data_IF_007162119567
#
_entry.id   IF_007162119567
#
_cell.length_a   1.000
_cell.length_b   1.000
_cell.length_c   1.000
_cell.angle_alpha   90.00
_cell.angle_beta   90.00
_cell.angle_gamma   90.00
#
_symmetry.space_group_name_H-M   'P 1'
#
loop_
_entity.id
_entity.type
_entity.pdbx_description
1 polymer ?
#
# COMPACT_ATOMS: atom_id res chain seq x y z
N UNK A 1 -31.14 16.32 53.73
CA UNK A 1 -29.97 16.64 53.18
C UNK A 1 -29.04 15.84 52.17
N UNK A 2 -29.48 16.94 51.08
CA UNK A 2 -29.34 16.51 49.24
C UNK A 2 -28.02 17.25 49.44
N UNK A 3 -26.87 16.11 49.06
CA UNK A 3 -25.65 16.55 48.09
C UNK A 3 -25.96 16.96 46.88
N UNK A 4 -25.60 17.79 46.68
CA UNK A 4 -25.43 17.80 45.02
C UNK A 4 -24.06 17.00 44.57
N UNK A 5 -24.10 16.64 43.16
CA UNK A 5 -22.91 15.84 42.79
C UNK A 5 -22.96 16.85 41.20
N UNK A 6 -21.82 17.70 41.73
CA UNK A 6 -21.88 18.58 40.39
C UNK A 6 -21.19 17.50 38.83
N UNK A 7 -21.48 17.54 38.18
CA UNK A 7 -20.81 16.84 37.03
C UNK A 7 -19.91 17.73 36.45
N UNK A 8 -18.60 16.52 37.16
CA UNK A 8 -17.25 17.41 36.04
C UNK A 8 -17.65 16.33 34.90
N UNK A 9 -17.82 16.99 33.27
CA UNK A 9 -17.36 16.85 32.10
C UNK A 9 -15.87 16.22 31.94
N UNK A 10 -15.50 14.91 31.54
CA UNK A 10 -14.75 14.77 31.62
C UNK A 10 -14.45 14.59 29.52
N UNK A 11 -14.06 15.69 29.37
CA UNK A 11 -13.62 15.52 27.73
C UNK A 11 -12.59 14.36 27.58
N UNK A 12 -13.59 13.14 26.94
CA UNK A 12 -12.18 12.34 26.53
C UNK A 12 -11.37 12.52 25.23
N UNK A 13 -10.23 12.82 25.08
CA UNK A 13 -9.77 13.29 24.04
C UNK A 13 -8.98 11.58 23.05
N UNK A 14 -9.85 11.18 22.45
CA UNK A 14 -9.15 10.47 21.61
C UNK A 14 -8.41 10.38 20.80
N UNK A 15 -7.06 10.47 20.33
CA UNK A 15 -6.50 10.96 18.99
C UNK A 15 -5.99 9.34 18.78
N UNK A 16 -6.65 8.95 17.45
CA UNK A 16 -6.30 8.44 16.66
C UNK A 16 -6.33 8.81 15.37
N UNK A 17 -5.01 9.09 14.94
CA UNK A 17 -4.93 9.28 12.98
C UNK A 17 -5.03 10.96 12.87
N UNK A 18 -4.61 11.61 13.80
CA UNK A 18 -4.73 12.90 13.44
C UNK A 18 -6.24 13.86 13.34
N UNK A 19 -7.32 12.94 13.94
CA UNK A 19 -8.97 13.63 13.51
C UNK A 19 -8.86 13.80 15.22
N UNK A 20 -9.26 15.15 15.23
CA UNK A 20 -9.44 15.95 16.56
C UNK A 20 -10.92 15.46 16.88
N UNK A 21 -11.72 14.44 17.07
CA UNK A 21 -13.13 14.33 17.11
C UNK A 21 -13.17 15.61 18.36
N UNK A 22 -14.07 16.36 18.85
CA UNK A 22 -14.59 16.93 19.66
C UNK A 22 -16.21 16.97 19.56
N UNK A 23 -16.24 15.72 20.90
CA UNK A 23 -17.35 15.55 21.39
C UNK A 23 -18.29 16.76 21.89
N UNK A 24 -18.96 17.47 21.85
CA UNK A 24 -19.81 18.23 22.52
C UNK A 24 -20.67 17.57 22.66
N UNK A 25 -21.54 17.32 23.63
CA UNK A 25 -22.42 16.51 24.48
C UNK A 25 -23.68 18.01 24.07
N UNK A 26 -23.83 18.30 22.88
CA UNK A 26 -25.52 18.75 22.30
C UNK A 26 -26.12 18.09 21.72
N UNK A 27 -27.07 16.99 22.15
CA UNK A 27 -28.11 16.18 21.41
C UNK A 27 -28.91 16.44 21.13
N UNK A 28 -29.00 17.17 19.82
CA UNK A 28 -30.18 17.51 18.79
C UNK A 28 -29.52 17.66 17.30
N UNK A 29 -30.08 16.55 17.17
CA UNK A 29 -30.47 16.21 15.83
C UNK A 29 -29.69 17.39 14.28
N UNK A 30 -27.71 16.88 14.78
CA UNK A 30 -27.10 16.82 13.72
C UNK A 30 -27.18 15.38 12.85
N UNK A 31 -27.10 15.50 11.45
CA UNK A 31 -26.82 14.12 10.54
C UNK A 31 -25.88 14.05 11.03
N UNK A 32 -25.49 12.78 10.87
CA UNK A 32 -23.76 12.02 11.36
C UNK A 32 -23.53 12.77 9.85
N UNK A 33 -22.00 13.21 9.78
CA UNK A 33 -21.55 13.78 8.07
C UNK A 33 -21.22 12.18 7.99
N UNK A 34 -21.59 12.04 6.03
CA UNK A 34 -21.55 11.32 5.29
C UNK A 34 -20.21 11.14 5.07
N UNK A 35 -19.45 9.90 5.26
CA UNK A 35 -18.15 9.70 5.09
C UNK A 35 -17.65 10.20 3.89
N UNK A 36 -18.14 11.54 2.56
CA UNK A 36 -18.12 12.15 1.99
C UNK A 36 -17.46 13.21 2.67
N UNK A 37 -18.74 13.96 3.63
CA UNK A 37 -18.21 15.32 3.97
C UNK A 37 -17.16 15.35 4.84
N UNK A 38 -16.63 14.13 5.12
CA UNK A 38 -15.44 14.24 5.85
C UNK A 38 -14.31 14.50 4.77
N UNK A 39 -14.15 14.15 4.07
CA UNK A 39 -13.52 13.91 2.84
C UNK A 39 -13.07 15.88 2.70
N UNK A 40 -13.86 16.36 2.25
CA UNK A 40 -14.45 17.89 1.68
C UNK A 40 -14.19 18.44 2.59
N UNK A 41 -13.65 18.10 3.84
CA UNK A 41 -13.42 19.36 4.79
C UNK A 41 -12.27 19.41 5.52
N UNK A 42 -11.68 18.71 4.98
CA UNK A 42 -10.05 18.37 5.30
C UNK A 42 -8.97 18.37 3.87
N UNK A 43 -9.48 18.66 2.81
CA UNK A 43 -9.05 19.03 1.50
C UNK A 43 -7.65 19.55 1.28
N UNK A 44 -8.24 20.80 1.48
CA UNK A 44 -7.37 21.66 2.05
C UNK A 44 -6.31 21.88 2.88
N UNK A 45 -6.41 20.99 4.28
CA UNK A 45 -6.02 20.69 4.95
C UNK A 45 -4.49 19.84 4.62
N UNK A 46 -4.92 18.26 3.92
CA UNK A 46 -4.52 17.55 3.71
C UNK A 46 -3.60 17.79 2.11
N UNK A 47 -3.75 18.70 1.57
CA UNK A 47 -3.40 19.42 0.48
C UNK A 47 -1.63 20.18 1.22
N UNK A 48 -2.40 21.01 1.82
CA UNK A 48 -1.20 21.84 2.46
C UNK A 48 -0.01 21.23 3.27
N UNK A 49 -0.24 20.11 4.23
CA UNK A 49 0.52 18.98 4.97
C UNK A 49 1.00 18.60 3.89
N UNK A 50 0.86 17.76 2.54
CA UNK A 50 1.12 16.60 1.50
C UNK A 50 2.39 17.64 0.86
N UNK A 51 1.75 19.29 0.30
CA UNK A 51 2.54 20.40 0.34
C UNK A 51 4.42 20.47 1.08
N UNK A 52 3.98 20.04 2.57
CA UNK A 52 5.06 20.60 3.42
C UNK A 52 5.85 19.03 3.24
N UNK A 53 5.35 17.94 2.72
CA UNK A 53 6.40 17.02 2.91
C UNK A 53 5.49 15.72 3.62
N UNK A 54 4.56 16.03 4.16
CA UNK A 54 3.72 14.78 4.94
C UNK A 54 3.32 13.49 4.31
N UNK A 55 4.63 12.69 4.88
CA UNK A 55 4.22 11.25 3.74
C UNK A 55 2.80 10.75 4.15
N UNK A 56 1.83 10.78 5.23
CA UNK A 56 0.75 10.25 5.40
C UNK A 56 -0.11 11.17 4.49
N UNK A 57 -0.21 12.51 4.33
CA UNK A 57 -1.18 13.19 3.64
C UNK A 57 -1.01 13.11 2.02
N UNK A 58 0.22 12.96 1.62
CA UNK A 58 0.67 12.33 0.58
C UNK A 58 0.06 11.57 -0.16
N UNK A 59 0.05 10.22 0.56
CA UNK A 59 -0.45 9.28 0.47
C UNK A 59 -2.23 8.90 0.50
N UNK A 60 -2.43 9.59 1.55
CA UNK A 60 -4.33 10.11 1.67
C UNK A 60 -4.85 10.46 0.20
N UNK A 61 -4.04 11.75 -0.15
CA UNK A 61 -4.15 11.97 -0.97
C UNK A 61 -4.33 11.48 -2.36
N UNK A 62 -3.39 11.08 -2.74
CA UNK A 62 -2.98 9.91 -3.57
C UNK A 62 -3.78 9.25 -3.39
N UNK A 63 -4.65 8.66 -2.46
CA UNK A 63 -5.90 7.46 -2.48
C UNK A 63 -7.40 8.42 -2.50
N UNK A 64 -7.23 9.48 -2.50
CA UNK A 64 -8.99 10.48 -2.88
C UNK A 64 -8.48 10.44 -4.30
N UNK A 65 -7.52 11.02 -4.90
CA UNK A 65 -7.64 10.99 -6.61
C UNK A 65 -7.66 9.79 -7.07
N UNK A 66 -7.17 8.82 -6.86
CA UNK A 66 -7.22 7.08 -7.42
C UNK A 66 -8.67 7.18 -7.27
N UNK A 67 -9.40 7.13 -6.09
CA UNK A 67 -10.27 6.64 -6.28
C UNK A 67 -11.77 7.51 -6.52
N UNK A 68 -11.44 8.90 -6.27
CA UNK A 68 -11.87 10.09 -6.84
C UNK A 68 -13.27 10.07 -5.11
N UNK A 69 -12.76 9.91 -4.14
CA UNK A 69 -13.32 10.15 -2.89
C UNK A 69 -12.88 11.71 -2.19
N UNK A 70 -14.00 12.46 -2.42
CA UNK A 70 -13.90 14.20 -1.85
C UNK A 70 -13.10 14.87 -2.99
N UNK A 71 -12.95 14.24 -4.12
CA UNK A 71 -12.36 14.79 -5.46
C UNK A 71 -13.27 13.97 -6.45
N UNK A 72 -12.89 15.18 -7.87
CA UNK A 72 -12.92 14.61 -8.92
C UNK A 72 -11.55 13.12 -9.25
N UNK A 73 -11.82 11.91 -9.98
CA UNK A 73 -10.56 10.74 -10.11
C UNK A 73 -9.80 11.52 -10.87
N UNK A 74 -8.25 11.34 -10.59
CA UNK A 74 -7.65 11.83 -11.09
C UNK A 74 -6.20 10.87 -10.83
N UNK A 75 -6.13 10.11 -12.02
CA UNK A 75 -4.88 8.95 -11.64
C UNK A 75 -3.38 9.68 -11.98
N UNK A 76 -3.44 10.68 -12.48
CA UNK A 76 -2.12 11.75 -12.86
C UNK A 76 -1.91 12.40 -11.44
N UNK A 77 -2.74 13.00 -10.76
CA UNK A 77 -2.61 13.48 -10.15
C UNK A 77 -2.24 12.48 -8.53
N UNK A 78 -2.71 11.50 -8.56
CA UNK A 78 -2.67 10.71 -7.82
C UNK A 78 -1.28 9.37 -7.70
N UNK A 79 -0.58 9.48 -8.90
CA UNK A 79 0.82 9.20 -9.70
C UNK A 79 1.80 10.24 -9.13
N UNK A 80 1.47 11.48 -8.83
CA UNK A 80 2.14 12.83 -8.41
C UNK A 80 2.18 12.26 -6.36
N UNK A 81 1.59 12.45 -6.26
CA UNK A 81 1.13 12.28 -4.66
C UNK A 81 1.59 10.73 -4.20
N UNK A 82 1.32 9.44 -5.03
CA UNK A 82 2.01 8.07 -4.47
C UNK A 82 3.51 8.27 -4.92
N UNK A 83 4.29 9.07 -6.00
CA UNK A 83 5.81 9.07 -5.95
C UNK A 83 6.32 9.64 -4.39
N UNK A 84 5.61 11.28 -4.29
CA UNK A 84 6.00 11.81 -3.00
C UNK A 84 6.30 10.50 -1.86
N UNK A 85 5.07 10.06 -1.27
CA UNK A 85 4.93 9.33 -0.27
C UNK A 85 6.27 7.90 -0.75
N UNK A 86 6.54 7.41 -2.04
CA UNK A 86 6.83 5.70 -1.98
C UNK A 86 8.60 6.11 -2.46
N UNK A 87 8.50 7.46 -2.40
CA UNK A 87 10.25 7.85 -2.58
C UNK A 87 10.52 8.63 -0.88
N UNK A 88 9.88 8.94 -0.40
CA UNK A 88 9.83 8.61 1.55
C UNK A 88 9.77 7.36 1.87
N UNK A 89 9.74 6.00 1.31
CA UNK A 89 9.57 4.76 1.87
C UNK A 89 8.26 3.89 1.76
N UNK A 90 7.17 5.03 1.70
CA UNK A 90 5.81 4.07 1.66
C UNK A 90 5.54 2.87 1.08
N UNK A 91 5.61 2.07 1.53
CA UNK A 91 5.45 0.58 0.73
C UNK A 91 4.37 0.34 0.22
N UNK A 92 3.12 0.44 0.86
CA UNK A 92 1.94 0.66 0.18
C UNK A 92 1.61 1.58 -0.99
N UNK A 93 2.44 3.39 -1.07
CA UNK A 93 2.19 3.66 -2.21
C UNK A 93 3.54 3.37 -3.49
N UNK A 94 4.28 2.40 -2.83
CA UNK A 94 5.18 1.73 -4.05
C UNK A 94 4.60 0.81 -4.73
N UNK A 95 3.88 0.16 -3.82
CA UNK A 95 2.99 -1.01 -4.58
C UNK A 95 2.28 -0.44 -5.38
N UNK A 96 1.33 0.68 -5.14
CA UNK A 96 0.06 0.79 -5.98
C UNK A 96 0.61 1.73 -7.01
N UNK A 97 2.47 2.52 -7.10
CA UNK A 97 2.50 2.86 -8.26
C UNK A 97 3.19 1.57 -9.23
N UNK A 98 3.54 0.55 -8.45
CA UNK A 98 3.65 -0.82 -9.38
C UNK A 98 2.46 -0.87 -9.84
N UNK A 99 1.28 -1.12 -9.80
CA UNK A 99 -0.18 -1.21 -10.40
C UNK A 99 -0.10 -0.32 -11.36
N UNK A 100 -0.29 1.27 -10.99
CA UNK A 100 -0.12 2.44 -11.99
C UNK A 100 0.71 1.78 -12.82
N UNK A 101 1.85 1.83 -13.23
CA UNK A 101 2.82 1.76 -14.23
C UNK A 101 2.35 0.22 -15.00
N UNK A 102 2.11 -0.98 -14.44
CA UNK A 102 1.61 -1.97 -15.04
C UNK A 102 0.50 -2.07 -15.92
N UNK A 103 -0.76 -1.10 -15.08
CA UNK A 103 -1.98 -1.29 -16.44
C UNK A 103 -1.70 0.54 -17.09
N UNK A 104 -1.08 1.25 -16.53
CA UNK A 104 -1.55 2.69 -17.75
C UNK A 104 -2.06 3.42 -17.07
N UNK A 105 -2.01 3.79 -15.30
CA UNK A 105 -2.85 4.16 -14.68
C UNK A 105 -2.32 5.59 -14.58
N UNK A 106 -2.81 6.83 -15.36
CA UNK A 106 -2.48 8.10 -15.32
C UNK A 106 -0.85 8.30 -15.53
N UNK A 107 -0.51 6.99 -16.06
CA UNK A 107 1.33 7.03 -16.82
C UNK A 107 0.88 6.25 -18.17
N UNK A 108 1.96 6.02 -19.03
CA UNK A 108 2.21 5.24 -19.88
C UNK A 108 2.88 3.87 -19.52
N UNK A 109 1.86 2.60 -19.47
CA UNK A 109 2.47 1.35 -18.89
C UNK A 109 3.87 1.21 -19.44
N UNK A 110 4.79 0.14 -18.35
CA UNK A 110 5.70 0.19 -18.09
C UNK A 110 6.18 -0.11 -17.44
N UNK A 111 6.19 -1.94 -17.71
CA UNK A 111 7.01 -2.85 -16.18
C UNK A 111 8.43 -2.63 -15.91
N UNK A 112 9.14 -2.52 -16.71
CA UNK A 112 10.09 -2.23 -15.62
C UNK A 112 10.38 -1.01 -15.01
N UNK A 113 9.56 -0.23 -14.78
CA UNK A 113 9.20 0.42 -14.02
C UNK A 113 8.14 0.40 -12.71
N UNK A 114 7.01 -0.64 -13.39
CA UNK A 114 6.55 -1.49 -11.95
C UNK A 114 7.64 -2.49 -11.51
N UNK A 115 8.49 -3.38 -12.06
CA UNK A 115 9.27 -4.19 -11.35
C UNK A 115 9.54 -3.53 -10.21
N UNK A 116 10.29 -2.33 -10.40
CA UNK A 116 11.57 -1.57 -10.06
C UNK A 116 10.11 -0.59 -8.66
N UNK A 117 9.21 -0.68 -8.67
CA UNK A 117 7.92 -0.32 -7.76
C UNK A 117 7.94 -1.34 -6.75
N UNK A 118 7.69 -2.41 -7.23
CA UNK A 118 7.00 -3.93 -6.96
C UNK A 118 8.16 -4.07 -5.99
N UNK A 119 9.47 -4.61 -6.28
CA UNK A 119 10.65 -4.98 -5.75
C UNK A 119 10.91 -4.11 -4.47
N UNK A 120 11.00 -2.43 -4.06
CA UNK A 120 10.94 -1.79 -3.08
C UNK A 120 9.90 -1.81 -2.60
N UNK A 121 8.38 -2.59 -2.51
CA UNK A 121 7.65 -2.97 -1.72
C UNK A 121 7.34 -4.03 -1.29
N UNK A 122 7.87 -5.00 -2.24
CA UNK A 122 8.02 -6.45 -1.58
C UNK A 122 9.55 -6.71 -0.98
N UNK A 123 10.76 -5.36 -0.73
CA UNK A 123 11.81 -5.86 0.26
C UNK A 123 11.34 -5.71 1.57
N UNK A 124 9.89 -4.76 1.44
CA UNK A 124 9.21 -4.34 2.70
C UNK A 124 8.67 -5.38 3.29
N UNK A 125 7.87 -6.39 2.89
CA UNK A 125 7.40 -7.41 2.60
C UNK A 125 5.96 -7.43 2.56
N UNK A 126 5.91 -6.60 1.78
CA UNK A 126 4.35 -6.16 1.42
C UNK A 126 4.03 -7.21 0.20
N UNK A 127 2.96 -8.08 0.76
CA UNK A 127 2.78 -9.77 0.10
C UNK A 127 2.24 -9.44 -0.89
N UNK A 128 1.13 -8.35 -1.25
CA UNK A 128 0.77 -8.25 -2.81
C UNK A 128 1.56 -7.82 -3.43
N UNK A 129 3.04 -7.24 -3.38
CA UNK A 129 3.97 -6.73 -4.20
C UNK A 129 4.43 -7.52 -4.91
N UNK A 130 5.08 -8.46 -3.85
CA UNK A 130 5.44 -10.08 -3.75
C UNK A 130 4.95 -10.88 -4.60
N UNK A 131 3.88 -10.92 -4.71
CA UNK A 131 3.36 -12.00 -5.19
C UNK A 131 3.02 -11.16 -6.78
N UNK A 132 3.10 -9.95 -6.93
CA UNK A 132 3.29 -9.58 -8.08
C UNK A 132 4.49 -9.22 -9.36
N UNK A 133 5.75 -8.96 -8.10
CA UNK A 133 6.83 -9.06 -8.53
C UNK A 133 7.27 -10.77 -9.14
N UNK A 134 6.61 -11.40 -8.47
CA UNK A 134 6.58 -13.07 -8.69
C UNK A 134 5.64 -13.46 -10.25
N UNK A 135 5.06 -12.80 -10.36
CA UNK A 135 4.29 -12.81 -11.58
C UNK A 135 5.03 -12.10 -12.56
N UNK A 136 5.58 -11.35 -12.42
CA UNK A 136 6.09 -10.60 -13.46
C UNK A 136 7.43 -11.16 -13.95
N UNK A 137 7.89 -11.74 -13.22
CA UNK A 137 9.37 -13.06 -13.68
C UNK A 137 8.85 -14.05 -13.71
N UNK A 138 7.89 -14.92 -13.82
CA UNK A 138 7.10 -15.40 -14.36
C UNK A 138 6.62 -15.64 -15.46
N UNK A 139 6.28 -14.15 -16.13
CA UNK A 139 5.78 -14.21 -17.28
C UNK A 139 6.66 -13.26 -18.36
N UNK A 140 7.98 -13.17 -17.99
CA UNK A 140 9.19 -12.13 -17.98
C UNK A 140 8.76 -10.86 -18.45
N UNK A 141 7.65 -10.25 -18.05
CA UNK A 141 7.05 -8.54 -18.32
C UNK A 141 8.14 -7.32 -17.61
N UNK A 142 8.88 -7.04 -17.94
CA UNK A 142 9.50 -6.02 -17.54
C UNK A 142 10.79 -6.72 -17.20
N UNK A 143 10.97 -8.12 -16.59
CA UNK A 143 12.92 -8.43 -16.36
C UNK A 143 12.34 -9.63 -17.37
N UNK A 144 13.05 -10.71 -17.68
CA UNK A 144 13.85 -11.60 -18.03
C UNK A 144 13.01 -12.70 -17.26
N UNK A 145 12.56 -13.72 -18.16
CA UNK A 145 11.48 -14.72 -17.46
C UNK A 145 12.41 -15.77 -16.54
N UNK A 146 11.98 -15.65 -15.50
CA UNK A 146 12.91 -16.40 -13.82
C UNK A 146 11.95 -17.40 -13.08
N UNK A 147 12.00 -18.36 -13.78
CA UNK A 147 10.89 -19.37 -12.46
C UNK A 147 11.34 -19.29 -10.85
N UNK A 148 12.63 -19.72 -10.62
CA UNK A 148 13.62 -19.35 -9.37
C UNK A 148 13.02 -18.10 -8.63
N UNK A 149 13.28 -17.16 -9.35
CA UNK A 149 13.07 -15.69 -8.39
C UNK A 149 11.18 -15.62 -8.69
N UNK A 150 10.52 -15.61 -9.44
CA UNK A 150 9.15 -16.37 -9.69
C UNK A 150 8.17 -17.13 -8.19
N UNK A 151 9.50 -18.14 -8.26
CA UNK A 151 9.31 -19.14 -6.89
C UNK A 151 9.20 -18.60 -5.56
N UNK A 152 10.04 -17.45 -5.09
CA UNK A 152 10.80 -17.37 -3.88
C UNK A 152 9.98 -16.23 -3.76
N UNK A 153 9.32 -15.08 -4.34
CA UNK A 153 8.76 -14.18 -4.22
C UNK A 153 7.04 -14.86 -4.10
N UNK A 154 6.70 -15.80 -4.92
CA UNK A 154 5.65 -16.26 -4.82
C UNK A 154 5.45 -16.95 -3.05
N UNK A 155 6.77 -17.63 -2.68
CA UNK A 155 7.24 -18.40 -1.60
C UNK A 155 6.74 -17.37 -0.65
N UNK A 156 7.32 -15.96 -0.35
CA UNK A 156 7.29 -15.20 0.39
C UNK A 156 5.84 -14.46 0.59
N UNK A 157 5.28 -14.11 -0.22
CA UNK A 157 3.79 -14.05 -0.36
C UNK A 157 3.06 -15.43 0.62
N UNK A 158 2.95 -16.42 0.19
CA UNK A 158 2.75 -17.64 0.63
C UNK A 158 3.16 -17.99 2.09
N UNK A 159 3.79 -17.68 2.57
CA UNK A 159 4.55 -17.90 4.00
C UNK A 159 3.38 -16.62 4.97
N UNK A 160 3.13 -15.81 4.05
CA UNK A 160 2.19 -14.47 5.50
C UNK A 160 0.82 -14.80 4.84
N UNK A 161 0.45 -15.97 4.35
CA UNK A 161 -0.94 -16.30 4.28
C UNK A 161 -1.61 -15.68 3.10
N UNK A 162 -0.72 -15.12 2.40
CA UNK A 162 -1.73 -14.73 0.78
C UNK A 162 -1.73 -15.83 -0.21
N UNK A 163 -3.48 -15.80 -0.46
CA UNK A 163 -3.45 -17.17 -1.21
C UNK A 163 -3.20 -17.11 -2.33
N UNK A 164 -3.45 -16.02 -2.97
CA UNK A 164 -2.73 -16.22 -4.98
C UNK A 164 -1.11 -16.27 -4.51
N UNK A 165 -0.18 -16.03 -3.32
CA UNK A 165 0.91 -16.31 -3.31
C UNK A 165 0.97 -17.33 -3.05
N UNK A 166 0.28 -18.62 -2.73
CA UNK A 166 0.50 -20.51 -2.49
C UNK A 166 -0.32 -20.91 -4.31
N UNK A 167 -1.29 -20.09 -4.56
CA UNK A 167 -1.43 -20.81 -5.91
C UNK A 167 -0.17 -20.49 -7.23
N UNK A 168 0.43 -19.30 -7.02
CA UNK A 168 1.21 -19.03 -8.15
C UNK A 168 2.74 -20.35 -7.34
N UNK A 169 2.88 -20.29 -6.38
CA UNK A 169 3.90 -21.07 -5.96
C UNK A 169 3.45 -22.61 -6.34
N UNK A 170 2.35 -22.80 -6.28
CA UNK A 170 1.66 -24.81 -6.86
C UNK A 170 2.29 -24.87 -8.04
N UNK A 171 1.72 -23.47 -9.20
CA UNK A 171 1.72 -23.81 -10.33
C UNK A 171 3.26 -23.91 -10.70
N UNK A 172 4.44 -22.92 -10.13
CA UNK A 172 5.52 -23.27 -10.12
C UNK A 172 6.35 -24.09 -10.19
N UNK A 173 5.52 -24.81 -8.75
CA UNK A 173 5.93 -26.28 -8.43
C UNK A 173 5.70 -27.52 -9.31
N UNK A 174 5.05 -27.07 -10.27
CA UNK A 174 4.38 -27.76 -11.28
C UNK A 174 5.47 -27.56 -12.26
N UNK A 175 5.85 -26.79 -12.87
CA UNK A 175 6.45 -26.68 -14.01
C UNK A 175 8.05 -26.26 -13.48
N UNK A 176 8.35 -26.66 -12.31
CA UNK A 176 10.29 -26.71 -12.14
C UNK A 176 10.36 -27.55 -12.10
N UNK A 177 11.78 -28.22 -12.18
CA UNK A 177 12.25 -29.29 -11.46
C UNK A 177 12.72 -29.02 -10.38
N UNK A 178 12.71 -30.42 -9.62
CA UNK A 178 13.56 -30.45 -7.98
C UNK A 178 15.19 -29.64 -7.93
N UNK A 179 15.62 -29.82 -8.93
CA UNK A 179 16.99 -28.80 -9.28
C UNK A 179 16.57 -27.10 -9.32
N UNK A 180 15.86 -26.91 -9.87
CA UNK A 180 15.32 -25.05 -9.68
C UNK A 180 14.41 -25.01 -8.83
N UNK A 181 13.94 -25.79 -8.23
CA UNK A 181 12.94 -25.40 -6.98
C UNK A 181 14.18 -25.30 -5.69
N UNK A 182 15.63 -26.06 -5.70
CA UNK A 182 16.17 -25.99 -4.83
C UNK A 182 16.73 -24.86 -4.62
N UNK A 183 16.98 -24.45 -6.20
CA UNK A 183 17.80 -23.15 -6.47
C UNK A 183 17.06 -21.89 -5.99
N UNK A 184 15.86 -22.13 -6.20
CA UNK A 184 15.12 -20.85 -5.54
C UNK A 184 15.03 -21.19 -3.79
N UNK A 185 14.90 -21.88 -3.25
CA UNK A 185 15.30 -22.18 -1.51
C UNK A 185 16.58 -21.53 -1.60
N UNK A 186 17.63 -21.70 -2.17
CA UNK A 186 18.83 -21.06 -1.67
C UNK A 186 19.26 -19.55 -2.43
N UNK A 187 18.55 -19.36 -3.49
CA UNK A 187 18.29 -17.66 -3.51
C UNK A 187 17.78 -16.97 -2.55
N UNK A 188 16.26 -17.54 -1.58
CA UNK A 188 15.58 -17.37 -0.80
C UNK A 188 16.56 -16.84 0.49
N UNK A 189 17.43 -17.84 1.06
CA UNK A 189 18.17 -18.35 2.28
C UNK A 189 19.03 -16.54 2.16
N UNK A 190 19.72 -16.51 0.43
CA UNK A 190 20.44 -15.22 0.58
C UNK A 190 20.00 -14.18 0.49
N UNK A 191 18.62 -13.69 -0.01
CA UNK A 191 17.90 -12.65 -0.01
C UNK A 191 17.76 -12.62 1.49
N UNK A 192 16.87 -13.42 2.17
CA UNK A 192 16.81 -13.18 3.59
C UNK A 192 17.83 -12.63 4.18
N UNK A 193 19.34 -13.39 4.29
CA UNK A 193 19.75 -12.85 5.04
C UNK A 193 20.47 -11.20 4.20
N UNK A 194 19.97 -10.90 3.77
CA UNK A 194 20.39 -9.78 3.17
C UNK A 194 19.05 -9.03 3.65
N UNK A 195 17.90 -9.08 4.07
CA UNK A 195 16.50 -8.15 4.15
C UNK A 195 16.07 -7.97 2.97
N UNK A 196 16.22 -9.11 2.15
CA UNK A 196 15.70 -8.96 0.67
C UNK A 196 16.32 -7.70 -0.41
N UNK A 197 17.56 -6.98 -0.25
CA UNK A 197 17.75 -5.71 -0.24
C UNK A 197 18.79 -6.43 -1.50
N UNK A 198 18.22 -5.63 -2.66
CA UNK A 198 18.81 -6.03 -4.27
C UNK A 198 18.54 -7.24 -4.45
N UNK A 199 17.21 -8.23 -4.21
CA UNK A 199 16.64 -9.69 -4.86
C UNK A 199 15.39 -8.69 -5.30
#
# INVERSE_FOLDING_TARGET
MKKLLSTIGLSICFVIGGLNLVFSNDLKNEATPNEFTIYESNLDEWETLAEEGNLIAQFNLANMYREGKGVTQDYKTAVKWFTLAADQGNAVAQYNLGIMHSFGLGVVPNYKTAVKWYRLSAEQGNQMAQYNLGRLYYLGQGVPENFAYAYMWANQASSQGFDMGEELKGLLSELMTSSQIEMAKNLEKKCFNKNFEGC
#
